data_IF_512610920871
#
_entry.id   IF_512610920871
#
_cell.length_a   1.000
_cell.length_b   1.000
_cell.length_c   1.000
_cell.angle_alpha   90.00
_cell.angle_beta   90.00
_cell.angle_gamma   90.00
#
_symmetry.space_group_name_H-M   'P 1'
#
loop_
_entity.id
_entity.type
_entity.pdbx_description
1 polymer ?
#
# COMPACT_ATOMS: atom_id res chain seq x y z
N UNK A 1 4.31 8.68 -37.40
CA UNK A 1 4.22 7.07 -37.03
C UNK A 1 3.52 6.27 -37.63
N UNK A 2 4.14 5.44 -38.70
CA UNK A 2 3.60 4.35 -39.53
C UNK A 2 2.07 3.90 -39.50
N UNK A 3 1.14 4.70 -40.10
CA UNK A 3 -0.37 3.78 -39.93
C UNK A 3 -0.32 2.57 -40.14
N UNK A 4 -0.18 1.56 -39.59
CA UNK A 4 -1.16 0.10 -39.96
C UNK A 4 -2.32 -0.07 -40.06
N UNK A 5 -2.28 0.20 -41.72
CA UNK A 5 -3.78 0.04 -42.64
C UNK A 5 -4.96 -1.13 -41.82
N UNK A 6 -4.10 -1.99 -41.23
CA UNK A 6 -4.85 -3.04 -40.79
C UNK A 6 -5.31 -3.16 -39.13
N UNK A 7 -5.27 -1.73 -38.88
CA UNK A 7 -5.75 -1.44 -37.54
C UNK A 7 -5.20 -2.74 -36.22
N UNK A 8 -4.15 -3.47 -36.78
CA UNK A 8 -3.29 -4.31 -35.94
C UNK A 8 -2.40 -3.37 -35.09
N UNK A 9 -1.87 -3.53 -33.60
CA UNK A 9 -0.77 -2.86 -32.85
C UNK A 9 0.12 -3.77 -32.09
N UNK A 10 1.28 -3.89 -31.98
CA UNK A 10 2.37 -4.30 -31.19
C UNK A 10 1.93 -4.53 -29.29
N UNK A 11 1.82 -5.42 -28.88
CA UNK A 11 1.30 -5.21 -27.16
C UNK A 11 2.70 -4.90 -26.86
N UNK A 12 2.36 -4.17 -25.76
CA UNK A 12 3.61 -3.73 -24.75
C UNK A 12 3.83 -4.40 -23.88
N UNK A 13 3.38 -5.71 -23.59
CA UNK A 13 4.64 -6.44 -22.95
C UNK A 13 5.31 -7.56 -23.70
N UNK A 14 4.47 -8.26 -24.61
CA UNK A 14 5.03 -9.30 -25.31
C UNK A 14 5.47 -8.91 -27.16
N UNK A 15 5.61 -7.76 -26.89
CA UNK A 15 5.68 -7.21 -28.65
C UNK A 15 5.06 -7.91 -29.73
N UNK A 16 3.65 -9.18 -29.52
CA UNK A 16 3.54 -9.54 -30.66
C UNK A 16 2.32 -8.53 -31.45
N UNK A 17 2.20 -8.80 -32.26
CA UNK A 17 1.02 -7.84 -33.16
C UNK A 17 -0.42 -8.54 -33.19
N UNK A 18 -1.20 -7.99 -32.17
CA UNK A 18 -2.82 -8.14 -31.81
C UNK A 18 -3.92 -7.32 -32.26
N UNK A 19 -4.95 -8.06 -33.33
CA UNK A 19 -6.29 -6.85 -33.39
C UNK A 19 -7.07 -6.36 -32.03
N UNK A 20 -6.87 -5.18 -31.36
CA UNK A 20 -7.72 -4.61 -30.60
C UNK A 20 -9.10 -4.82 -30.41
N UNK A 21 -9.91 -5.26 -29.38
CA UNK A 21 -11.32 -5.47 -29.10
C UNK A 21 -11.94 -3.70 -30.18
N UNK A 22 -13.32 -4.08 -31.24
CA UNK A 22 -13.58 -2.92 -31.35
C UNK A 22 -13.51 -1.80 -30.72
N UNK A 23 -14.27 -1.98 -29.66
CA UNK A 23 -14.70 -1.17 -28.58
C UNK A 23 -13.35 -0.31 -27.52
N UNK A 24 -11.94 -0.81 -27.69
CA UNK A 24 -11.12 -0.63 -26.80
C UNK A 24 -10.12 -0.30 -27.65
N UNK A 25 -10.11 0.34 -29.21
CA UNK A 25 -9.03 0.17 -30.36
C UNK A 25 -8.06 0.87 -29.56
N UNK A 26 -8.19 2.02 -29.10
CA UNK A 26 -7.25 3.24 -28.53
C UNK A 26 -6.55 2.58 -27.06
N UNK A 27 -7.37 2.28 -26.75
CA UNK A 27 -7.25 1.78 -24.87
C UNK A 27 -6.64 0.66 -24.79
N UNK A 28 -6.76 -0.68 -25.13
CA UNK A 28 -5.85 -1.98 -25.14
C UNK A 28 -4.66 -2.16 -25.29
N UNK A 29 -4.07 -1.98 -24.42
CA UNK A 29 -2.64 -2.02 -24.86
C UNK A 29 -2.04 -3.04 -24.85
N UNK A 30 -2.59 -4.47 -24.42
CA UNK A 30 -1.84 -5.50 -23.81
C UNK A 30 -3.04 -6.37 -24.48
N UNK A 31 -2.34 -7.54 -25.09
CA UNK A 31 -2.99 -8.99 -26.42
C UNK A 31 -4.26 -9.89 -25.52
N UNK A 32 -3.29 -10.19 -24.13
CA UNK A 32 -4.14 -11.10 -23.47
C UNK A 32 -4.10 -11.06 -22.12
N UNK A 33 -4.98 -11.86 -21.41
CA UNK A 33 -5.41 -11.49 -19.75
C UNK A 33 -3.91 -11.38 -18.92
N UNK A 34 -3.26 -12.68 -19.54
CA UNK A 34 -1.60 -12.53 -18.67
C UNK A 34 -1.13 -11.17 -19.10
N UNK A 35 -0.70 -10.64 -20.32
CA UNK A 35 -0.42 -9.48 -20.54
C UNK A 35 -1.04 -7.79 -20.06
N UNK A 36 -2.06 -8.35 -19.74
CA UNK A 36 -3.19 -7.41 -18.89
C UNK A 36 -2.33 -7.39 -17.42
N UNK A 37 -2.63 -8.28 -17.21
CA UNK A 37 -1.93 -8.66 -15.47
C UNK A 37 -0.83 -8.22 -15.03
N UNK A 38 0.08 -8.25 -16.07
CA UNK A 38 1.62 -8.28 -15.80
C UNK A 38 1.47 -6.13 -16.40
N UNK A 39 0.62 -5.68 -17.29
CA UNK A 39 0.92 -4.31 -17.18
C UNK A 39 0.22 -3.68 -16.08
N UNK A 40 -0.40 -4.04 -15.71
CA UNK A 40 -1.15 -3.83 -14.72
C UNK A 40 -0.08 -3.66 -13.16
N UNK A 41 -0.03 -4.70 -13.20
CA UNK A 41 1.24 -4.99 -12.00
C UNK A 41 2.44 -3.42 -12.22
N UNK A 42 3.02 -3.70 -13.19
CA UNK A 42 3.53 -2.70 -13.55
C UNK A 42 3.34 -1.48 -13.35
N UNK A 43 1.88 -0.89 -13.58
CA UNK A 43 1.68 0.35 -13.84
C UNK A 43 1.53 0.58 -12.24
N UNK A 44 0.90 -0.14 -11.47
CA UNK A 44 0.63 -0.66 -10.08
C UNK A 44 1.47 -0.32 -8.88
N UNK A 45 3.04 -0.86 -9.58
CA UNK A 45 4.36 -0.54 -9.38
C UNK A 45 5.27 0.62 -9.53
N UNK A 46 4.79 1.26 -10.18
CA UNK A 46 5.34 2.70 -10.91
C UNK A 46 4.34 3.58 -10.00
N UNK A 47 3.58 3.07 -9.52
CA UNK A 47 2.19 4.24 -9.39
C UNK A 47 2.68 4.09 -7.94
N UNK A 48 2.93 3.26 -7.29
CA UNK A 48 2.96 2.92 -5.71
C UNK A 48 4.32 3.71 -5.15
N UNK A 49 5.62 3.83 -6.27
CA UNK A 49 7.09 3.95 -6.02
C UNK A 49 7.00 5.72 -6.51
N UNK A 50 5.69 6.03 -6.89
CA UNK A 50 5.22 7.50 -7.31
C UNK A 50 4.96 8.48 -6.05
N UNK A 51 3.78 7.57 -5.27
CA UNK A 51 2.88 7.86 -4.36
C UNK A 51 3.24 7.03 -3.16
N UNK A 52 4.73 6.85 -2.57
CA UNK A 52 4.68 6.88 -1.40
C UNK A 52 4.32 7.02 -0.14
N UNK A 53 4.70 8.84 -0.45
CA UNK A 53 3.71 9.60 0.49
C UNK A 53 2.52 9.33 0.41
N UNK A 54 1.72 9.25 -0.13
CA UNK A 54 -0.28 9.26 -0.04
C UNK A 54 -0.22 7.39 0.82
N UNK A 55 0.61 6.57 0.24
CA UNK A 55 0.41 5.45 1.44
C UNK A 55 0.63 5.57 2.29
N UNK A 56 1.60 6.34 2.67
CA UNK A 56 2.45 6.48 4.12
C UNK A 56 1.54 7.00 5.22
N UNK A 57 1.14 7.78 4.62
CA UNK A 57 -0.69 8.95 4.95
C UNK A 57 -1.72 8.21 5.19
N UNK A 58 -1.69 7.22 4.19
CA UNK A 58 -3.04 6.50 4.40
C UNK A 58 -2.77 5.55 5.35
N UNK A 59 -1.69 5.05 5.77
CA UNK A 59 -1.49 3.81 6.23
C UNK A 59 -1.82 4.36 7.71
N UNK A 60 -1.09 5.34 7.90
CA UNK A 60 -1.09 6.06 9.58
C UNK A 60 -2.08 6.42 10.22
N UNK A 61 -3.42 7.16 8.83
CA UNK A 61 -4.95 6.90 8.85
C UNK A 61 -5.61 6.55 9.12
N UNK A 62 -5.62 5.16 8.87
CA UNK A 62 -6.50 4.17 9.25
C UNK A 62 -5.76 3.39 10.60
N UNK A 63 -4.49 3.27 10.85
CA UNK A 63 -4.14 3.41 12.19
C UNK A 63 -5.03 3.70 13.43
N UNK A 64 -5.03 5.25 12.91
CA UNK A 64 -5.20 6.26 14.27
C UNK A 64 -7.03 5.80 14.07
N UNK A 65 -7.77 5.58 13.06
CA UNK A 65 -9.12 5.28 12.69
C UNK A 65 -9.45 3.90 13.55
N UNK A 66 -8.71 3.31 13.91
CA UNK A 66 -8.82 2.21 14.02
C UNK A 66 -8.51 1.82 15.81
N UNK A 67 -8.01 2.95 16.16
CA UNK A 67 -7.61 3.14 17.85
C UNK A 67 -9.10 3.75 17.68
N UNK A 68 -9.41 5.08 17.20
CA UNK A 68 -11.13 5.72 17.31
C UNK A 68 -11.72 4.26 17.46
N UNK A 69 -11.74 3.52 16.56
CA UNK A 69 -13.07 2.38 16.61
C UNK A 69 -12.78 1.42 17.70
N UNK A 70 -11.81 1.75 18.85
CA UNK A 70 -11.57 0.72 19.70
C UNK A 70 -11.60 0.93 20.42
N UNK A 71 -12.13 2.57 21.15
CA UNK A 71 -12.59 3.71 21.91
C UNK A 71 -14.05 3.23 22.59
N UNK A 72 -14.50 2.22 23.43
CA UNK A 72 -15.94 1.94 23.91
C UNK A 72 -16.67 3.37 23.92
N UNK A 73 -17.67 3.43 22.99
CA UNK A 73 -18.61 4.21 23.53
C UNK A 73 -18.92 3.94 24.62
N UNK A 74 -19.51 5.09 25.39
CA UNK A 74 -19.60 4.88 26.45
C UNK A 74 -21.85 4.50 26.86
N UNK A 75 -21.61 3.77 26.07
CA UNK A 75 -23.42 3.04 25.87
C UNK A 75 -22.71 0.95 26.23
N UNK A 76 -24.32 0.78 26.75
CA UNK A 76 -23.90 -0.33 27.44
C UNK A 76 -23.89 -1.58 26.38
N UNK A 77 -23.68 -2.61 26.46
CA UNK A 77 -23.16 -3.75 25.80
C UNK A 77 -24.01 -4.65 25.53
N UNK A 78 -24.64 -4.68 23.99
CA UNK A 78 -25.47 -5.78 23.26
C UNK A 78 -24.15 -6.87 22.74
N UNK A 79 -23.78 -7.96 23.07
CA UNK A 79 -23.17 -8.46 22.61
C UNK A 79 -23.19 -9.09 21.46
N UNK A 80 -22.39 -9.17 20.63
CA UNK A 80 -22.22 -10.62 19.53
C UNK A 80 -20.70 -11.05 19.84
N UNK A 81 -20.40 -12.15 19.44
CA UNK A 81 -19.06 -13.16 19.53
C UNK A 81 -18.20 -12.68 18.82
N UNK A 82 -16.77 -12.68 19.07
CA UNK A 82 -15.51 -12.17 18.16
C UNK A 82 -15.36 -13.46 18.14
N UNK A 83 -15.01 -13.17 16.54
CA UNK A 83 -14.27 -14.03 15.89
C UNK A 83 -13.10 -12.87 14.88
N UNK A 84 -12.39 -12.54 15.62
CA UNK A 84 -10.94 -11.57 15.23
C UNK A 84 -10.06 -13.07 14.78
N UNK A 85 -9.19 -12.72 13.75
CA UNK A 85 -8.27 -13.71 13.38
C UNK A 85 -7.01 -13.25 14.48
N UNK A 86 -6.45 -14.03 15.01
CA UNK A 86 -5.18 -13.75 16.12
C UNK A 86 -3.92 -13.33 15.10
N UNK A 87 -4.63 -11.92 14.46
CA UNK A 87 -3.06 -12.00 14.10
C UNK A 87 -1.72 -11.40 14.67
N UNK A 88 -1.21 -12.35 15.19
CA UNK A 88 0.18 -12.34 15.23
C UNK A 88 0.92 -11.83 14.62
N UNK A 89 1.29 -10.58 14.77
CA UNK A 89 1.97 -10.24 14.01
C UNK A 89 3.60 -9.53 14.94
N UNK A 90 4.20 -10.68 14.65
CA UNK A 90 5.57 -10.57 15.11
C UNK A 90 6.74 -9.83 14.77
N UNK A 91 6.59 -7.93 14.74
CA UNK A 91 7.85 -6.96 13.94
C UNK A 91 8.11 -6.47 15.35
N UNK A 92 9.12 -6.73 15.41
CA UNK A 92 10.29 -5.96 16.46
C UNK A 92 10.68 -5.09 16.17
N UNK A 93 9.85 -3.78 15.70
CA UNK A 93 10.63 -2.82 14.98
C UNK A 93 11.83 -2.32 16.29
N UNK A 94 12.85 -2.43 15.80
CA UNK A 94 14.03 -1.55 16.37
C UNK A 94 13.85 -0.80 16.23
N UNK A 95 13.83 0.44 17.35
CA UNK A 95 14.31 0.32 18.17
C UNK A 95 12.71 0.02 19.35
N UNK A 96 13.21 -0.74 20.41
CA UNK A 96 12.58 -0.59 21.60
C UNK A 96 11.52 0.38 21.99
N UNK A 97 10.45 1.23 22.19
CA UNK A 97 10.03 2.06 22.69
C UNK A 97 9.28 1.74 23.73
N UNK A 98 9.53 2.54 25.17
CA UNK A 98 8.48 2.70 26.21
C UNK A 98 7.12 2.92 25.79
N UNK A 99 6.39 2.31 25.12
CA UNK A 99 5.40 2.17 24.88
C UNK A 99 3.95 2.71 25.80
N UNK A 100 4.77 2.48 27.07
CA UNK A 100 3.77 2.77 27.94
C UNK A 100 3.81 4.15 28.98
N UNK A 101 5.09 4.53 28.94
CA UNK A 101 5.34 6.32 29.28
C UNK A 101 4.39 6.85 28.29
N UNK A 102 4.95 6.86 27.22
CA UNK A 102 4.50 7.21 25.86
C UNK A 102 2.75 7.75 25.68
N UNK A 103 2.20 6.26 26.05
CA UNK A 103 0.81 6.31 26.27
C UNK A 103 -0.16 6.74 27.56
N UNK A 104 0.93 6.70 28.76
CA UNK A 104 0.66 7.28 29.66
C UNK A 104 0.33 8.78 29.52
N UNK A 105 1.64 9.80 29.31
CA UNK A 105 1.85 11.10 29.31
C UNK A 105 1.01 11.52 27.80
N UNK A 106 1.08 11.52 26.92
CA UNK A 106 0.65 11.59 25.52
C UNK A 106 -0.35 10.64 24.76
N UNK A 107 -0.84 10.16 25.41
CA UNK A 107 -2.16 8.98 25.14
C UNK A 107 -1.44 7.98 23.46
N UNK A 108 -2.85 7.25 23.43
CA UNK A 108 -2.59 6.21 22.32
C UNK A 108 -2.53 6.59 21.26
N UNK A 109 -3.25 7.43 20.27
CA UNK A 109 -2.80 8.11 19.21
C UNK A 109 -1.08 8.34 18.99
N UNK A 110 -1.07 9.55 20.12
CA UNK A 110 0.08 10.13 19.97
C UNK A 110 1.46 8.90 20.15
N UNK A 111 1.20 7.58 20.74
CA UNK A 111 2.05 6.69 20.55
C UNK A 111 2.35 6.06 19.45
N UNK A 112 1.59 5.67 18.88
CA UNK A 112 1.20 5.08 17.20
C UNK A 112 2.27 6.11 16.65
N UNK A 113 1.67 7.38 16.14
CA UNK A 113 2.71 8.44 15.29
C UNK A 113 3.82 8.56 15.54
N UNK A 114 4.44 8.14 17.09
CA UNK A 114 5.93 8.26 17.48
C UNK A 114 6.56 7.06 16.80
N UNK A 115 5.79 5.98 17.18
CA UNK A 115 6.35 4.35 16.81
C UNK A 115 6.86 4.14 15.04
N UNK A 116 5.25 5.27 14.43
CA UNK A 116 5.89 4.95 12.75
C UNK A 116 6.54 5.85 12.57
N UNK A 117 6.91 7.36 13.49
CA UNK A 117 8.09 8.40 12.92
C UNK A 117 9.43 7.44 12.66
N UNK A 118 9.70 6.98 13.98
CA UNK A 118 10.78 5.69 14.72
C UNK A 118 11.43 5.21 13.60
N UNK A 119 10.07 4.34 12.83
CA UNK A 119 10.23 2.94 12.65
C UNK A 119 10.57 3.80 11.08
N UNK A 120 10.18 4.86 10.39
CA UNK A 120 10.45 5.23 8.86
C UNK A 120 11.89 6.48 9.43
N UNK A 121 12.29 6.72 10.22
CA UNK A 121 13.70 7.16 10.54
C UNK A 121 14.51 6.04 10.31
N UNK A 122 14.10 5.00 11.29
CA UNK A 122 15.49 3.96 10.94
C UNK A 122 15.82 3.41 9.75
N UNK A 123 14.22 2.87 8.86
CA UNK A 123 14.28 2.45 8.09
C UNK A 123 15.37 3.39 6.81
N UNK A 124 14.65 4.79 6.92
CA UNK A 124 15.82 5.37 5.68
C UNK A 124 16.88 5.50 6.28
N UNK A 125 17.41 5.15 6.94
CA UNK A 125 19.08 5.76 7.64
C UNK A 125 19.64 3.97 7.01
N UNK A 126 18.60 3.11 7.57
CA UNK A 126 19.11 1.43 6.96
C UNK A 126 19.40 1.86 5.69
N UNK A 127 18.30 2.28 4.91
CA UNK A 127 18.49 2.45 3.48
C UNK A 127 19.90 3.03 3.06
N UNK A 128 19.84 4.00 3.19
CA UNK A 128 21.34 5.23 2.89
C UNK A 128 22.39 4.20 3.31
N UNK A 129 22.74 3.68 4.55
CA UNK A 129 23.65 2.74 5.05
C UNK A 129 23.86 1.73 4.37
N UNK A 130 23.21 0.99 3.49
CA UNK A 130 23.23 -0.08 2.50
C UNK A 130 23.07 0.01 1.25
N UNK A 131 23.94 1.32 0.65
CA UNK A 131 24.90 2.20 0.35
C UNK A 131 25.37 1.37 -1.52
N UNK A 132 23.49 0.75 -1.72
CA UNK A 132 23.49 0.72 -3.34
C UNK A 132 22.51 1.94 -4.08
N UNK A 133 22.94 2.02 -5.57
CA UNK A 133 22.07 3.15 -6.03
C UNK A 133 20.58 2.31 -6.65
#
# INVERSE_FOLDING_TARGET
>A
MAKNTRGKRPCCICRKWFQPIAQQKGRQRACSKACQQELHRRQCEQWNRKNKAYFKSNYLADKIQAIDEQEPSRDPPQGQPKNSPATSVPCRTEPILPMDIIMAHMGKKSAVIIQYLVFQITRHIRVRASGFP
#
